data_IF_764835381138
#
_entry.id   IF_764835381138
#
_cell.length_a   1.000
_cell.length_b   1.000
_cell.length_c   1.000
_cell.angle_alpha   90.00
_cell.angle_beta   90.00
_cell.angle_gamma   90.00
#
_symmetry.space_group_name_H-M   'P 1'
#
loop_
_entity.id
_entity.type
_entity.pdbx_description
1 polymer ?
#
# COMPACT_ATOMS: atom_id res chain seq x y z
N UNK A 1 29.04 -20.96 -4.43
CA UNK A 1 28.01 -21.62 -3.46
C UNK A 1 27.52 -22.80 -3.13
N UNK A 2 27.59 -22.38 -1.62
CA UNK A 2 27.31 -23.75 -0.69
C UNK A 2 25.72 -23.90 -0.26
N UNK A 3 26.07 -24.87 1.13
CA UNK A 3 24.87 -24.54 1.75
C UNK A 3 24.85 -23.72 2.66
N UNK A 4 23.31 -23.03 3.51
CA UNK A 4 23.43 -22.14 4.52
C UNK A 4 24.36 -22.48 5.90
N UNK A 5 25.14 -21.59 6.28
CA UNK A 5 26.25 -21.72 7.42
C UNK A 5 25.13 -22.43 8.31
N UNK A 6 23.99 -22.06 8.86
CA UNK A 6 23.29 -22.46 9.80
C UNK A 6 22.16 -23.84 9.77
N UNK A 7 22.35 -24.29 8.76
CA UNK A 7 21.54 -25.86 8.29
C UNK A 7 22.14 -26.17 6.82
N UNK A 8 23.29 -27.05 7.64
CA UNK A 8 24.16 -27.68 5.99
C UNK A 8 23.77 -29.17 5.81
N UNK A 9 22.55 -29.02 6.12
CA UNK A 9 21.91 -30.57 5.51
C UNK A 9 20.51 -29.70 4.29
N UNK A 10 20.37 -28.66 4.49
CA UNK A 10 19.28 -28.17 3.59
C UNK A 10 19.77 -28.26 2.01
N UNK A 11 18.48 -28.65 1.41
CA UNK A 11 19.09 -28.77 -0.03
C UNK A 11 19.31 -27.41 -0.55
N UNK A 12 18.71 -26.44 -0.49
CA UNK A 12 18.68 -25.47 -0.91
C UNK A 12 20.76 -24.66 -0.87
N UNK A 13 20.75 -23.95 -1.88
CA UNK A 13 22.18 -23.41 -1.91
C UNK A 13 22.20 -21.86 -1.82
N UNK A 14 22.84 -21.52 -1.09
CA UNK A 14 23.10 -20.17 -1.44
C UNK A 14 24.63 -19.61 -1.42
N UNK A 15 24.62 -18.61 -1.91
CA UNK A 15 25.91 -17.24 -2.51
C UNK A 15 26.88 -17.14 -0.92
N UNK A 16 28.07 -17.18 -0.86
CA UNK A 16 28.74 -16.93 0.07
C UNK A 16 28.82 -15.49 0.00
N UNK A 17 28.92 -14.68 -0.70
CA UNK A 17 29.23 -13.40 -0.57
C UNK A 17 27.59 -12.43 -0.89
N UNK A 18 28.07 -11.11 0.33
CA UNK A 18 26.56 -10.33 0.06
C UNK A 18 26.38 -10.02 -1.04
N UNK A 19 25.07 -10.12 -1.33
CA UNK A 19 24.23 -9.46 -2.35
C UNK A 19 24.79 -8.20 -3.17
N UNK A 20 25.16 -6.92 -2.19
CA UNK A 20 26.05 -5.59 -2.66
C UNK A 20 27.61 -5.49 -3.39
N UNK A 21 27.95 -6.87 -3.35
CA UNK A 21 29.58 -7.12 -4.06
C UNK A 21 28.67 -8.01 -5.58
N UNK A 22 27.44 -8.29 -5.85
CA UNK A 22 27.22 -8.98 -6.71
C UNK A 22 25.58 -8.48 -7.21
N UNK A 23 25.74 -7.28 -7.35
CA UNK A 23 24.76 -6.13 -8.08
C UNK A 23 24.44 -6.37 -9.69
N UNK A 24 25.85 -6.44 -10.19
CA UNK A 24 25.83 -5.75 -11.22
C UNK A 24 26.11 -6.96 -11.77
N UNK A 25 26.25 -8.43 -11.67
CA UNK A 25 26.08 -9.49 -12.06
C UNK A 25 25.55 -10.22 -12.00
N UNK A 26 24.56 -10.35 -10.83
CA UNK A 26 23.40 -11.14 -10.38
C UNK A 26 21.95 -10.39 -10.54
N UNK A 27 21.10 -10.73 -10.88
CA UNK A 27 20.08 -10.55 -10.82
C UNK A 27 18.74 -10.94 -9.64
N UNK A 28 18.69 -10.41 -8.70
CA UNK A 28 17.78 -10.76 -7.12
C UNK A 28 16.22 -10.64 -7.95
N UNK A 29 16.17 -11.90 -7.37
CA UNK A 29 14.35 -11.91 -7.48
C UNK A 29 13.63 -12.17 -6.00
N UNK A 30 13.20 -10.93 -6.06
CA UNK A 30 12.36 -10.94 -4.41
C UNK A 30 10.57 -11.74 -4.39
N UNK A 31 10.91 -12.82 -4.30
CA UNK A 31 9.44 -13.65 -4.22
C UNK A 31 9.13 -13.27 -2.75
N UNK A 32 7.82 -12.65 -2.66
CA UNK A 32 7.15 -12.55 -1.79
C UNK A 32 6.00 -13.17 -1.56
N UNK A 33 5.00 -13.84 -1.03
CA UNK A 33 4.23 -14.96 -0.73
C UNK A 33 2.55 -14.27 -0.02
N UNK A 34 1.75 -13.77 -1.29
CA UNK A 34 0.38 -13.04 -0.67
C UNK A 34 -0.33 -14.06 -0.84
N UNK A 35 -1.62 -13.57 0.25
CA UNK A 35 -3.01 -14.69 0.77
C UNK A 35 -3.51 -14.03 -0.58
N UNK A 36 -4.00 -12.74 -1.19
CA UNK A 36 -4.61 -12.39 -1.41
C UNK A 36 -5.47 -12.84 -3.17
N UNK A 37 -4.36 -13.26 -3.79
CA UNK A 37 -4.43 -13.89 -5.33
C UNK A 37 -5.52 -14.71 -4.67
N UNK A 38 -5.15 -15.58 -3.63
CA UNK A 38 -5.47 -17.27 -2.82
C UNK A 38 -6.97 -16.49 -2.94
N UNK A 39 -7.32 -15.62 -1.83
CA UNK A 39 -8.65 -15.08 -1.31
C UNK A 39 -9.41 -15.05 -2.22
N UNK A 40 -8.79 -14.52 -3.37
CA UNK A 40 -10.08 -13.83 -4.13
C UNK A 40 -10.31 -15.01 -5.29
N UNK A 41 -9.23 -15.48 -5.89
CA UNK A 41 -9.70 -16.80 -6.37
C UNK A 41 -10.73 -17.47 -5.94
N UNK A 42 -10.54 -17.97 -4.46
CA UNK A 42 -11.65 -18.55 -3.81
C UNK A 42 -13.09 -17.61 -3.74
N UNK A 43 -13.12 -16.16 -3.73
CA UNK A 43 -14.34 -15.88 -3.92
C UNK A 43 -14.89 -16.06 -5.17
N UNK A 44 -14.13 -15.60 -6.08
CA UNK A 44 -14.46 -15.78 -7.21
C UNK A 44 -15.13 -17.16 -7.17
N UNK A 45 -14.81 -17.94 -6.81
CA UNK A 45 -14.84 -19.72 -7.18
C UNK A 45 -16.80 -19.64 -6.79
N UNK A 46 -16.72 -19.10 -5.24
CA UNK A 46 -17.70 -18.54 -4.07
C UNK A 46 -19.09 -18.09 -4.97
N UNK A 47 -18.97 -17.10 -5.49
CA UNK A 47 -19.89 -16.11 -5.76
C UNK A 47 -20.27 -16.09 -7.20
N UNK A 48 -19.30 -16.66 -8.16
CA UNK A 48 -19.21 -17.14 -9.27
C UNK A 48 -19.44 -15.37 -10.17
N UNK A 49 -18.42 -14.52 -9.26
CA UNK A 49 -18.25 -13.32 -9.73
C UNK A 49 -16.58 -12.94 -10.38
N UNK A 50 -17.13 -12.54 -11.42
CA UNK A 50 -15.65 -12.43 -12.07
C UNK A 50 -14.63 -10.90 -11.49
N UNK A 51 -13.54 -11.54 -10.86
CA UNK A 51 -13.04 -10.26 -10.14
C UNK A 51 -12.68 -8.90 -10.88
N UNK A 52 -12.56 -9.35 -12.27
CA UNK A 52 -11.74 -8.23 -13.54
C UNK A 52 -12.87 -7.87 -13.95
N UNK A 53 -14.37 -7.77 -13.20
CA UNK A 53 -15.32 -7.08 -13.73
C UNK A 53 -15.48 -6.19 -12.76
N UNK A 54 -15.20 -5.97 -11.42
CA UNK A 54 -15.69 -5.69 -10.34
C UNK A 54 -15.59 -3.66 -10.31
N UNK A 55 -16.19 -2.96 -10.14
CA UNK A 55 -16.35 -1.94 -10.51
C UNK A 55 -14.99 -1.14 -9.38
N UNK A 56 -14.41 -0.69 -8.96
CA UNK A 56 -13.19 0.16 -8.43
C UNK A 56 -14.23 1.77 -7.81
N UNK A 57 -15.46 2.01 -8.30
CA UNK A 57 -15.78 3.45 -7.87
C UNK A 57 -17.06 2.91 -7.25
N UNK A 58 -17.46 2.03 -7.12
CA UNK A 58 -18.85 1.51 -6.03
C UNK A 58 -19.08 2.24 -5.17
N UNK A 59 -19.80 3.16 -4.70
CA UNK A 59 -19.98 3.82 -3.54
C UNK A 59 -20.23 3.13 -2.40
N UNK A 60 -21.20 1.83 -2.18
CA UNK A 60 -21.40 1.24 -1.54
C UNK A 60 -20.13 0.71 -0.29
N UNK A 61 -19.19 -0.26 -1.69
CA UNK A 61 -17.80 -0.63 -1.16
C UNK A 61 -17.09 0.45 -0.62
N UNK A 62 -16.71 1.82 -1.22
CA UNK A 62 -16.08 3.05 -0.78
C UNK A 62 -16.69 2.93 0.93
N UNK A 63 -17.60 3.42 0.76
CA UNK A 63 -18.07 3.88 2.13
C UNK A 63 -17.92 3.02 3.39
N UNK A 64 -16.98 1.73 3.01
CA UNK A 64 -16.62 0.58 3.92
C UNK A 64 -15.25 1.51 4.65
N UNK A 65 -14.66 2.10 3.81
CA UNK A 65 -13.35 2.88 3.92
C UNK A 65 -14.09 4.19 5.36
N UNK A 66 -15.01 4.32 4.94
CA UNK A 66 -15.30 5.87 6.25
C UNK A 66 -16.64 5.47 6.98
N UNK A 67 -17.11 4.27 6.90
CA UNK A 67 -17.83 3.88 8.15
C UNK A 67 -18.58 2.14 8.14
N UNK A 68 -18.72 1.66 8.91
CA UNK A 68 -19.66 0.16 8.86
C UNK A 68 -21.25 0.01 8.45
N UNK A 69 -21.56 0.92 7.56
CA UNK A 69 -23.02 1.39 7.50
C UNK A 69 -23.70 0.21 6.16
N UNK A 70 -22.66 0.02 5.43
CA UNK A 70 -22.70 -1.01 4.50
C UNK A 70 -22.28 -2.18 4.15
N UNK A 71 -22.60 -2.45 5.90
CA UNK A 71 -22.24 -3.96 6.25
C UNK A 71 -23.58 -4.46 7.39
N UNK A 72 -24.25 -3.34 7.42
CA UNK A 72 -26.02 -3.25 8.46
C UNK A 72 -25.17 -3.52 9.60
N UNK A 73 -23.78 -3.01 10.34
CA UNK A 73 -23.64 -2.97 11.42
C UNK A 73 -23.24 -2.00 12.05
N UNK A 74 -23.27 -1.77 13.16
CA UNK A 74 -22.73 -0.60 14.01
C UNK A 74 -21.10 -0.63 14.38
N UNK A 75 -20.37 0.27 14.66
CA UNK A 75 -19.03 -0.05 14.79
C UNK A 75 -18.81 -0.27 16.15
N UNK A 76 -19.85 -0.53 17.49
CA UNK A 76 -19.65 -0.73 18.58
C UNK A 76 -19.86 -2.65 18.56
N UNK A 77 -20.28 -2.98 17.27
CA UNK A 77 -21.06 -3.97 17.36
C UNK A 77 -19.36 -5.37 16.97
N UNK A 78 -18.96 -4.64 16.12
CA UNK A 78 -17.45 -5.34 14.99
C UNK A 78 -16.35 -4.51 15.74
N UNK A 79 -16.34 -3.76 17.03
CA UNK A 79 -15.32 -3.33 17.39
C UNK A 79 -14.49 -2.16 17.03
N UNK A 80 -14.61 -1.71 15.37
CA UNK A 80 -14.29 -1.31 14.82
C UNK A 80 -14.92 0.68 13.82
N UNK A 81 -14.02 1.46 13.62
CA UNK A 81 -14.77 2.56 13.51
C UNK A 81 -15.16 2.56 11.66
N UNK A 82 -14.43 1.20 10.72
CA UNK A 82 -14.83 1.69 9.73
C UNK A 82 -14.94 -0.22 9.29
N UNK A 83 -15.56 -0.58 7.97
CA UNK A 83 -15.64 -1.57 7.92
C UNK A 83 -14.73 -2.72 6.87
N UNK A 84 -13.32 -1.86 7.79
CA UNK A 84 -11.86 -2.69 6.72
C UNK A 84 -11.20 -4.00 7.33
N UNK A 85 -11.97 -4.22 8.39
CA UNK A 85 -11.16 -5.45 9.24
C UNK A 85 -10.71 -6.57 8.65
N UNK A 86 -11.44 -6.66 7.55
CA UNK A 86 -10.82 -8.69 6.44
C UNK A 86 -9.73 -7.45 5.16
N UNK A 87 -9.95 -6.08 5.02
CA UNK A 87 -9.28 -5.92 3.88
C UNK A 87 -7.58 -5.74 4.13
N UNK A 88 -6.88 -6.45 3.48
CA UNK A 88 -5.24 -6.23 3.31
C UNK A 88 -4.79 -4.58 3.92
N UNK A 89 -3.79 -4.47 4.55
CA UNK A 89 -3.28 -3.43 4.51
C UNK A 89 -4.11 -2.06 5.35
N UNK A 90 -5.76 -2.48 5.25
CA UNK A 90 -6.74 -1.59 5.78
C UNK A 90 -7.17 -2.04 6.62
N UNK A 91 -6.86 -3.35 7.58
CA UNK A 91 -7.79 -3.56 8.49
C UNK A 91 -6.60 -3.43 9.96
N UNK A 92 -5.57 -2.85 9.79
CA UNK A 92 -4.49 -2.59 10.92
C UNK A 92 -5.12 -1.12 11.68
N UNK A 93 -5.01 -0.85 13.01
CA UNK A 93 -5.33 0.42 13.66
C UNK A 93 -4.90 1.22 13.58
N UNK A 94 -3.93 1.57 12.91
CA UNK A 94 -2.64 2.61 12.64
C UNK A 94 -3.69 3.10 10.79
N UNK A 95 -4.42 2.36 10.12
CA UNK A 95 -4.82 2.48 9.03
C UNK A 95 -6.04 2.97 9.46
N UNK A 96 -6.61 2.53 10.21
CA UNK A 96 -7.86 2.42 10.34
C UNK A 96 -8.38 4.30 10.97
N UNK A 97 -7.58 4.54 11.77
CA UNK A 97 -6.84 5.89 12.25
C UNK A 97 -7.25 6.82 10.81
N UNK A 98 -6.11 6.53 10.00
CA UNK A 98 -5.96 7.38 9.14
C UNK A 98 -7.27 7.27 8.22
N UNK A 99 -7.98 6.59 8.30
CA UNK A 99 -9.38 6.51 7.30
C UNK A 99 -10.02 7.62 7.91
N UNK A 100 -10.34 7.44 9.51
CA UNK A 100 -11.30 8.04 10.34
C UNK A 100 -10.81 9.62 9.95
N UNK A 101 -9.53 9.75 10.22
CA UNK A 101 -9.07 11.34 9.82
C UNK A 101 -9.41 11.52 7.99
N UNK A 102 -9.18 11.00 7.46
CA UNK A 102 -9.10 11.76 5.82
C UNK A 102 -10.33 11.39 4.68
N UNK A 103 -11.12 10.32 5.68
CA UNK A 103 -12.95 10.01 4.91
C UNK A 103 -12.88 9.88 3.50
N UNK A 104 -11.99 9.02 2.61
CA UNK A 104 -11.65 8.57 1.67
C UNK A 104 -12.97 8.58 0.78
N UNK A 105 -12.81 8.84 -0.57
CA UNK A 105 -14.27 8.82 -1.03
C UNK A 105 -13.90 8.03 -2.67
N UNK A 106 -13.23 8.13 -3.08
CA UNK A 106 -12.14 7.55 -4.04
C UNK A 106 -11.85 6.44 -4.45
N UNK A 107 -11.00 5.69 -5.30
CA UNK A 107 -10.02 4.93 -4.96
C UNK A 107 -8.46 5.12 -5.04
N UNK A 108 -8.23 6.37 -5.91
CA UNK A 108 -7.08 7.28 -5.79
C UNK A 108 -6.59 7.70 -4.24
N UNK A 109 -7.59 8.52 -4.14
CA UNK A 109 -7.34 8.57 -2.11
C UNK A 109 -7.11 7.49 -1.35
N UNK A 110 -7.59 6.03 -1.58
CA UNK A 110 -7.22 4.87 -0.94
C UNK A 110 -5.65 4.88 -1.60
N UNK A 111 -5.14 4.77 -2.67
CA UNK A 111 -3.80 4.92 -2.68
C UNK A 111 -2.68 5.36 -2.35
N UNK A 112 -3.40 7.02 -1.91
CA UNK A 112 -2.21 7.63 -1.53
C UNK A 112 -2.35 7.34 -0.15
N UNK A 113 -3.49 6.84 0.86
CA UNK A 113 -3.62 6.24 2.12
C UNK A 113 -2.54 5.57 2.06
N UNK A 114 -2.49 4.54 1.79
CA UNK A 114 -1.62 3.15 1.24
C UNK A 114 -0.19 3.53 1.08
N UNK A 115 0.26 4.25 -0.05
CA UNK A 115 1.70 5.51 0.42
C UNK A 115 1.88 5.82 1.39
N UNK A 116 0.75 6.33 2.32
CA UNK A 116 1.35 7.37 3.57
C UNK A 116 1.31 6.00 4.65
N UNK A 117 0.96 5.49 4.65
CA UNK A 117 0.93 4.19 5.41
C UNK A 117 2.11 3.32 5.71
N UNK A 118 3.32 3.69 4.67
CA UNK A 118 4.03 2.90 4.50
C UNK A 118 5.24 3.69 4.43
N UNK A 119 6.63 4.11 6.01
CA UNK A 119 7.41 4.40 5.85
C UNK A 119 7.58 4.87 7.38
N UNK A 120 8.42 5.70 7.63
CA UNK A 120 8.45 5.94 9.40
C UNK A 120 8.70 7.94 8.84
N UNK A 121 7.46 8.30 10.07
CA UNK A 121 6.92 9.75 10.30
C UNK A 121 6.52 10.00 9.23
N UNK A 122 6.21 9.26 7.78
CA UNK A 122 5.32 9.68 6.59
C UNK A 122 4.06 10.62 6.89
N UNK A 123 3.52 9.48 7.65
CA UNK A 123 2.17 10.33 8.53
C UNK A 123 1.66 10.70 9.69
N UNK A 124 2.39 10.38 10.76
CA UNK A 124 2.29 11.53 12.40
C UNK A 124 2.94 11.92 12.32
N UNK A 125 2.35 13.31 12.50
CA UNK A 125 3.11 14.36 12.74
C UNK A 125 3.75 15.09 11.63
N UNK A 126 3.08 14.67 10.73
CA UNK A 126 3.59 15.41 9.23
C UNK A 126 2.40 15.37 8.56
N UNK A 127 1.55 14.83 7.45
CA UNK A 127 0.71 14.51 6.77
C UNK A 127 -0.26 14.51 7.20
N UNK A 128 -0.81 14.18 8.98
CA UNK A 128 -1.90 13.69 9.35
C UNK A 128 -1.88 15.42 9.83
N UNK A 129 -1.01 16.52 10.42
CA UNK A 129 -1.33 17.74 10.76
C UNK A 129 -1.76 18.28 9.67
N UNK A 130 -1.29 18.34 8.41
CA UNK A 130 -1.71 19.10 6.88
C UNK A 130 -3.21 19.25 7.20
N UNK A 131 -3.57 17.66 7.09
CA UNK A 131 -5.12 17.11 6.65
C UNK A 131 -5.77 17.49 7.76
N UNK A 132 -5.62 17.55 9.13
CA UNK A 132 -6.59 17.67 10.37
C UNK A 132 -6.43 18.90 10.30
N UNK A 133 -5.59 19.54 10.19
CA UNK A 133 -5.86 21.40 10.22
C UNK A 133 -6.53 21.89 8.90
N UNK A 134 -6.68 20.87 7.81
CA UNK A 134 -7.38 21.36 6.40
C UNK A 134 -6.45 22.50 5.50
N UNK A 135 -5.08 21.99 6.07
CA UNK A 135 -4.48 23.19 5.11
C UNK A 135 -4.37 22.30 3.42
N UNK A 136 -4.04 21.28 4.02
CA UNK A 136 -3.75 20.24 2.55
C UNK A 136 -4.98 19.39 2.19
N UNK A 137 -5.35 18.71 1.35
CA UNK A 137 -6.29 17.98 1.04
C UNK A 137 -5.20 16.58 1.15
N UNK A 138 -6.13 15.46 0.90
CA UNK A 138 -4.65 14.16 0.53
C UNK A 138 -4.29 14.36 -1.21
N UNK A 139 -5.13 15.12 -2.21
CA UNK A 139 -4.87 15.28 -3.53
C UNK A 139 -3.74 16.09 -3.35
N UNK A 140 -3.29 17.25 -2.96
CA UNK A 140 -2.20 17.95 -2.66
C UNK A 140 -0.84 17.42 -1.65
N UNK A 141 -0.85 16.39 -0.98
CA UNK A 141 0.13 15.93 -0.49
C UNK A 141 0.88 14.86 -1.39
N UNK A 142 2.24 14.98 -1.16
CA UNK A 142 3.22 13.66 -1.90
C UNK A 142 3.04 12.63 -0.91
N UNK A 143 2.49 11.78 -1.48
CA UNK A 143 2.24 9.94 -0.74
C UNK A 143 2.75 8.75 -1.29
N UNK A 144 3.82 8.93 -2.59
CA UNK A 144 4.56 7.97 -3.15
C UNK A 144 5.49 8.94 -3.70
N UNK A 145 6.60 8.20 -4.02
CA UNK A 145 7.95 8.49 -4.61
C UNK A 145 7.49 9.17 -5.85
N UNK A 146 6.80 8.51 -6.68
CA UNK A 146 6.08 8.95 -8.00
C UNK A 146 5.47 10.21 -8.33
N UNK A 147 4.85 10.63 -6.79
CA UNK A 147 4.25 11.90 -7.15
C UNK A 147 5.22 12.71 -7.25
N UNK A 148 6.26 12.76 -6.62
CA UNK A 148 7.77 13.64 -7.07
C UNK A 148 8.29 13.73 -8.11
N UNK A 149 8.57 12.66 -8.73
CA UNK A 149 9.05 12.03 -10.12
C UNK A 149 8.14 12.88 -11.19
N UNK A 150 6.62 12.64 -10.67
CA UNK A 150 5.28 13.50 -11.47
C UNK A 150 5.56 14.88 -11.73
N UNK A 151 5.44 15.25 -10.64
CA UNK A 151 5.82 16.73 -10.22
C UNK A 151 6.74 17.61 -10.78
N UNK A 152 7.96 17.05 -11.05
CA UNK A 152 9.14 16.97 -11.81
C UNK A 152 9.19 17.85 -13.16
N UNK A 153 8.49 16.31 -13.51
CA UNK A 153 7.96 15.95 -14.86
C UNK A 153 7.30 17.65 -15.87
N UNK A 154 5.87 17.40 -14.39
CA UNK A 154 5.02 18.34 -14.95
C UNK A 154 6.03 20.28 -14.79
N UNK A 155 6.53 20.50 -14.21
CA UNK A 155 7.66 21.08 -13.68
C UNK A 155 8.79 21.51 -15.13
N UNK A 156 8.87 20.71 -15.76
CA UNK A 156 9.22 20.79 -16.95
C UNK A 156 10.80 19.84 -16.83
N UNK A 157 11.14 19.18 -16.04
CA UNK A 157 12.64 17.98 -16.11
C UNK A 157 12.05 17.14 -16.67
N UNK A 158 13.21 17.18 -17.48
CA UNK A 158 13.58 15.67 -18.50
C UNK A 158 12.97 14.44 -17.71
N UNK A 159 12.44 13.56 -18.32
CA UNK A 159 11.82 12.20 -17.38
C UNK A 159 12.99 11.72 -16.67
N UNK A 160 14.32 11.26 -17.47
CA UNK A 160 15.02 10.58 -16.97
C UNK A 160 15.39 11.43 -15.96
N UNK A 161 16.36 12.54 -15.59
CA UNK A 161 16.51 13.31 -14.62
C UNK A 161 15.73 13.04 -13.38
N UNK A 162 14.22 13.33 -13.64
CA UNK A 162 13.00 13.18 -12.52
C UNK A 162 13.05 12.06 -11.91
N UNK A 163 13.43 10.30 -12.55
CA UNK A 163 13.11 9.68 -12.44
C UNK A 163 14.77 9.22 -11.61
N UNK A 164 15.95 9.79 -12.16
CA UNK A 164 17.29 9.77 -11.16
C UNK A 164 16.70 10.51 -9.45
N UNK A 165 16.13 11.47 -9.36
CA UNK A 165 15.72 12.36 -8.45
C UNK A 165 14.83 11.86 -7.71
N UNK A 166 13.50 11.04 -7.89
CA UNK A 166 12.93 10.20 -7.30
C UNK A 166 13.64 9.04 -6.55
N UNK A 167 14.67 8.67 -7.41
CA UNK A 167 15.51 6.91 -6.45
C UNK A 167 16.22 7.36 -5.62
N UNK A 168 16.81 8.76 -5.40
CA UNK A 168 17.16 9.06 -4.49
C UNK A 168 16.96 9.47 -3.17
N UNK A 169 15.32 9.96 -3.85
CA UNK A 169 14.85 10.27 -2.33
C UNK A 169 14.12 8.56 -1.52
N UNK A 170 14.42 8.56 -0.19
CA UNK A 170 14.77 7.23 0.44
C UNK A 170 14.07 7.23 1.93
#
# INVERSE_FOLDING_TARGET
>A
IQRPANDMKATSKTTHFDYHVMDEQLVKLDILGHDDPTTLRILQDLTDVDIYTIPLDDKEVMSLFSGTEALGVTPDEIGSPTGTSGIPEFGTSFVKQMLVDTRPKTFAELVRISGLSHGTDVWLNNAQDYVRSGIATLSQIITVRDDIMNKLIDDGLDKSLAFSIMEFVR
#
